data_IF_215717380481
#
_entry.id   IF_215717380481
#
_cell.length_a   1.000
_cell.length_b   1.000
_cell.length_c   1.000
_cell.angle_alpha   90.00
_cell.angle_beta   90.00
_cell.angle_gamma   90.00
#
_symmetry.space_group_name_H-M   'P 1'
#
loop_
_entity.id
_entity.type
_entity.pdbx_description
1 polymer ?
#
# COMPACT_ATOMS: atom_id res chain seq x y z
N UNK A 1 22.17 -5.82 24.88
CA UNK A 1 21.74 -5.95 23.27
C UNK A 1 20.43 -6.19 22.94
N UNK A 2 19.39 -5.19 23.56
CA UNK A 2 18.00 -5.74 23.06
C UNK A 2 17.64 -5.29 21.89
N UNK A 3 17.69 -7.23 21.41
CA UNK A 3 16.99 -7.23 19.76
C UNK A 3 15.24 -6.61 19.75
N UNK A 4 15.35 -5.40 19.23
CA UNK A 4 13.83 -4.95 19.09
C UNK A 4 13.24 -5.97 17.80
N UNK A 5 12.72 -7.37 18.33
CA UNK A 5 11.82 -8.05 18.02
C UNK A 5 10.76 -7.02 16.94
N UNK A 6 11.33 -6.94 15.60
CA UNK A 6 9.86 -6.42 14.26
C UNK A 6 9.16 -7.57 14.76
N UNK A 7 7.78 -6.72 15.84
CA UNK A 7 6.78 -7.45 15.85
C UNK A 7 6.27 -6.96 14.22
N UNK A 8 5.97 -7.82 13.22
CA UNK A 8 5.50 -7.87 11.95
C UNK A 8 3.74 -7.43 12.02
N UNK A 9 3.20 -6.17 12.84
CA UNK A 9 2.37 -5.84 13.51
C UNK A 9 1.74 -5.53 11.61
N UNK A 10 0.55 -6.46 11.50
CA UNK A 10 -0.36 -6.07 10.49
C UNK A 10 -0.88 -4.88 10.42
N UNK A 11 -0.66 -4.04 9.42
CA UNK A 11 -0.61 -2.27 10.07
C UNK A 11 -2.72 -2.81 9.51
N UNK A 12 -3.70 -1.61 10.34
CA UNK A 12 -4.59 -1.39 10.25
C UNK A 12 -5.28 -1.07 8.61
N UNK A 13 -6.25 -1.39 8.43
CA UNK A 13 -6.72 -1.01 6.92
C UNK A 13 -6.80 0.22 6.23
N UNK A 14 -7.05 0.89 7.52
CA UNK A 14 -6.89 2.84 7.12
C UNK A 14 -5.48 2.96 6.77
N UNK A 15 -4.35 2.38 7.85
CA UNK A 15 -3.33 3.15 7.51
C UNK A 15 -2.24 2.55 6.38
N UNK A 16 -2.73 1.26 6.07
CA UNK A 16 -2.67 0.82 4.75
C UNK A 16 -3.22 1.47 3.58
N UNK A 17 -4.58 2.17 3.57
CA UNK A 17 -5.39 2.40 2.33
C UNK A 17 -4.28 4.14 2.29
N UNK A 18 -4.15 4.48 3.70
CA UNK A 18 -3.78 5.80 3.45
C UNK A 18 -1.97 5.87 2.65
N UNK A 19 -1.36 4.63 3.65
CA UNK A 19 -0.03 4.57 2.89
C UNK A 19 -0.13 4.43 1.06
N UNK A 20 -1.35 3.51 0.52
CA UNK A 20 -1.60 3.23 -0.88
C UNK A 20 -1.64 4.37 -1.76
N UNK A 21 -2.31 5.83 -0.93
CA UNK A 21 -2.98 7.06 -1.41
C UNK A 21 -1.26 7.95 -1.72
N UNK A 22 -0.72 7.83 -1.22
CA UNK A 22 0.44 8.62 -0.55
C UNK A 22 1.12 8.11 -1.87
N UNK A 23 1.21 6.47 -1.76
CA UNK A 23 2.41 5.83 -2.74
C UNK A 23 1.95 6.23 -3.82
N UNK A 24 1.05 6.01 -4.03
CA UNK A 24 0.48 6.60 -5.83
C UNK A 24 0.22 8.00 -5.86
N UNK A 25 0.41 8.86 -5.19
CA UNK A 25 0.46 10.13 -5.68
C UNK A 25 2.26 10.78 -6.07
N UNK A 26 3.06 9.47 -4.98
CA UNK A 26 4.57 10.02 -5.21
C UNK A 26 4.58 9.03 -6.41
N UNK A 27 4.59 7.82 -6.83
CA UNK A 27 5.02 7.34 -7.84
C UNK A 27 4.21 8.23 -9.23
N UNK A 28 3.03 9.03 -8.81
CA UNK A 28 2.03 9.59 -10.20
C UNK A 28 1.51 7.97 -11.04
N UNK A 29 0.94 7.37 -10.04
CA UNK A 29 0.37 5.83 -10.57
C UNK A 29 -1.05 6.54 -11.03
N UNK A 30 -1.94 6.00 -11.24
CA UNK A 30 -3.43 5.49 -11.39
C UNK A 30 -4.00 4.36 -10.57
N UNK A 31 -4.58 4.28 -9.78
CA UNK A 31 -4.99 3.13 -8.81
C UNK A 31 -5.73 2.01 -10.23
N UNK A 32 -6.54 2.65 -11.36
CA UNK A 32 -6.66 1.16 -12.20
C UNK A 32 -5.38 1.08 -12.73
N UNK A 33 -4.66 1.52 -13.38
CA UNK A 33 -3.29 0.88 -13.37
C UNK A 33 -2.45 -0.41 -12.72
N UNK A 34 -2.39 -0.04 -11.67
CA UNK A 34 -1.85 -1.16 -10.39
C UNK A 34 -2.86 -2.02 -10.25
N UNK A 35 -3.93 -2.01 -10.84
CA UNK A 35 -5.23 -3.00 -9.98
C UNK A 35 -4.73 -4.02 -11.14
N UNK A 36 -5.08 -3.39 -12.55
CA UNK A 36 -4.04 -4.01 -13.87
C UNK A 36 -2.84 -4.99 -13.74
N UNK A 37 -1.88 -4.17 -13.44
CA UNK A 37 -0.65 -4.94 -13.34
C UNK A 37 -0.63 -6.14 -12.30
N UNK A 38 -1.31 -5.96 -11.46
CA UNK A 38 -1.60 -6.84 -10.14
C UNK A 38 -2.09 -7.78 -10.70
N UNK A 39 -3.01 -7.79 -11.40
CA UNK A 39 -4.15 -8.87 -11.83
C UNK A 39 -5.08 -8.97 -11.20
N UNK A 40 -5.56 -8.10 -10.33
CA UNK A 40 -6.99 -7.96 -9.48
C UNK A 40 -8.04 -7.33 -10.49
N UNK A 41 -9.07 -7.95 -10.00
CA UNK A 41 -10.84 -7.33 -10.50
C UNK A 41 -10.63 -5.98 -10.85
N UNK A 42 -11.39 -5.47 -11.86
CA UNK A 42 -11.45 -4.27 -12.55
C UNK A 42 -11.54 -3.66 -10.97
N UNK A 43 -11.05 -2.48 -11.67
CA UNK A 43 -11.17 -1.20 -10.39
C UNK A 43 -10.67 -1.37 -8.80
N UNK A 44 -10.53 -2.35 -8.83
CA UNK A 44 -10.66 -3.38 -6.92
C UNK A 44 -9.60 -2.45 -6.14
N UNK A 45 -8.70 -1.60 -7.15
CA UNK A 45 -7.70 -0.67 -5.98
C UNK A 45 -8.49 0.49 -5.49
N UNK A 46 -8.82 0.78 -7.02
CA UNK A 46 -9.84 2.26 -6.49
C UNK A 46 -10.89 2.38 -6.04
N UNK A 47 -11.70 1.02 -5.93
CA UNK A 47 -13.02 0.44 -4.96
C UNK A 47 -13.01 0.68 -3.21
N UNK A 48 -11.54 -0.28 -3.12
CA UNK A 48 -11.01 -0.50 -1.78
C UNK A 48 -10.25 1.34 -1.58
N UNK A 49 -9.79 2.23 -1.89
CA UNK A 49 -10.01 3.55 -1.91
C UNK A 49 -10.34 4.40 -1.43
N UNK A 50 -12.09 4.34 -2.32
CA UNK A 50 -12.76 5.25 -2.05
C UNK A 50 -13.89 4.35 -1.18
N UNK A 51 -13.83 3.74 -0.76
CA UNK A 51 -15.10 2.95 0.31
C UNK A 51 -14.07 2.59 1.37
N UNK A 52 -14.56 3.07 2.42
CA UNK A 52 -13.85 2.45 4.15
C UNK A 52 -14.04 1.35 4.46
N UNK A 53 -15.48 0.87 4.50
CA UNK A 53 -15.74 -0.17 4.43
C UNK A 53 -15.32 -1.26 3.79
N UNK A 54 -14.86 -1.43 2.51
CA UNK A 54 -13.73 -2.57 2.09
C UNK A 54 -12.71 -2.63 2.47
N UNK A 55 -12.50 -3.82 2.99
CA UNK A 55 -11.64 -4.31 3.14
C UNK A 55 -10.98 -4.99 1.55
N UNK A 56 -9.35 -5.78 1.74
CA UNK A 56 -8.85 -6.14 0.65
C UNK A 56 -8.60 -7.42 1.33
N UNK A 57 -7.95 -8.74 0.84
CA UNK A 57 -7.52 -9.98 1.50
C UNK A 57 -6.01 -9.29 1.66
N UNK A 58 -5.18 -10.23 1.94
CA UNK A 58 -3.30 -10.13 2.63
C UNK A 58 -2.75 -10.08 1.45
N UNK A 59 -2.92 -11.25 0.79
CA UNK A 59 -2.68 -11.42 -0.63
C UNK A 59 -2.42 -10.30 -1.62
N UNK A 60 -3.66 -9.34 -1.86
CA UNK A 60 -3.92 -8.67 -2.66
C UNK A 60 -3.34 -7.24 -2.36
N UNK A 61 -2.75 -7.35 -0.48
CA UNK A 61 -2.12 -5.85 0.33
C UNK A 61 -0.82 -6.12 -0.60
N UNK A 62 -0.77 -7.49 -0.15
CA UNK A 62 1.47 -7.27 -0.63
C UNK A 62 1.05 -7.12 -1.54
N UNK A 63 0.44 -7.53 -2.63
CA UNK A 63 0.86 -7.12 -4.76
C UNK A 63 0.83 -5.76 -5.08
N UNK A 64 0.05 -5.21 -4.20
CA UNK A 64 -0.05 -3.62 -4.12
C UNK A 64 0.82 -2.99 -3.87
N UNK A 65 1.69 -3.40 -2.45
CA UNK A 65 2.44 -2.50 -1.87
C UNK A 65 3.90 -2.95 -2.86
N UNK A 66 3.99 -4.23 -2.73
CA UNK A 66 5.21 -4.55 -3.88
C UNK A 66 5.20 -4.28 -5.21
N UNK A 67 3.69 -3.56 -5.98
CA UNK A 67 4.06 -3.06 -7.27
C UNK A 67 4.46 -2.17 -6.88
N UNK A 68 3.72 -0.95 -5.96
CA UNK A 68 4.46 0.04 -5.90
C UNK A 68 5.43 0.78 -5.18
N UNK A 69 6.22 -0.39 -4.31
CA UNK A 69 7.63 -0.23 -4.19
C UNK A 69 8.73 -0.06 -5.23
N UNK A 70 8.13 -1.51 -6.11
CA UNK A 70 9.07 -1.39 -7.58
C UNK A 70 8.72 -0.29 -8.48
N UNK A 71 7.46 0.43 -8.46
CA UNK A 71 7.44 1.29 -9.34
C UNK A 71 8.11 3.10 -8.89
N UNK A 72 7.91 3.09 -7.49
CA UNK A 72 8.99 3.75 -7.09
C UNK A 72 10.57 3.44 -6.81
N UNK A 73 11.37 2.50 -6.92
CA UNK A 73 12.47 2.05 -7.43
C UNK A 73 12.78 2.46 -8.57
N UNK A 74 11.89 2.29 -9.44
CA UNK A 74 11.99 2.01 -11.03
C UNK A 74 11.87 4.13 -11.56
N UNK A 75 11.25 4.86 -10.32
CA UNK A 75 11.44 6.04 -10.45
C UNK A 75 13.04 6.65 -9.69
N UNK A 76 13.48 5.80 -8.87
CA UNK A 76 14.06 6.30 -8.02
C UNK A 76 13.75 7.43 -6.75
N UNK A 77 12.66 6.56 -6.71
CA UNK A 77 12.03 7.40 -5.49
C UNK A 77 11.89 6.45 -4.01
N UNK A 78 12.00 6.98 -2.92
CA UNK A 78 11.84 5.69 -2.01
C UNK A 78 10.35 6.51 -1.19
N UNK A 79 9.58 5.18 -0.91
CA UNK A 79 8.07 4.71 -0.27
C UNK A 79 8.50 4.88 0.95
N UNK A 80 7.62 5.75 2.03
CA UNK A 80 7.83 5.57 3.47
C UNK A 80 7.34 4.38 3.89
N UNK A 81 7.86 4.09 5.21
CA UNK A 81 7.52 2.87 5.84
C UNK A 81 6.28 2.94 5.88
N UNK A 82 5.26 1.40 6.03
CA UNK A 82 4.26 1.21 6.33
C UNK A 82 4.24 1.11 7.78
N UNK A 83 4.01 2.51 8.65
CA UNK A 83 3.93 2.53 10.14
C UNK A 83 2.94 2.91 10.75
N UNK A 84 2.44 2.68 11.27
CA UNK A 84 1.02 2.85 12.20
C UNK A 84 1.85 3.96 12.89
N UNK A 85 1.18 5.57 11.97
CA UNK A 85 1.56 6.53 12.75
C UNK A 85 1.17 6.79 13.90
N UNK A 86 1.05 6.55 15.10
CA UNK A 86 1.06 6.68 16.15
C UNK A 86 1.67 8.13 16.15
N UNK A 87 0.76 9.60 16.22
CA UNK A 87 1.46 10.87 15.90
C UNK A 87 1.33 10.99 17.64
N UNK A 88 2.49 10.98 18.03
CA UNK A 88 3.45 11.86 18.95
C UNK A 88 3.97 13.23 19.01
#
# INVERSE_FOLDING_TARGET
MSQVIHICEIPPTDTFRAWVLEALELVEVKPASVSRSIGAGVNSVGVFLRDPARGITLSLAVDIERHLRQAAADQGKELPEITSREAE
#
